data_IF_941334835101
#
_entry.id   IF_941334835101
#
_cell.length_a   1.000
_cell.length_b   1.000
_cell.length_c   1.000
_cell.angle_alpha   90.00
_cell.angle_beta   90.00
_cell.angle_gamma   90.00
#
_symmetry.space_group_name_H-M   'P 1'
#
loop_
_entity.id
_entity.type
_entity.pdbx_description
1 polymer ?
#
# COMPACT_ATOMS: atom_id res chain seq x y z
N UNK A 1 4.15 4.66 -36.23
CA UNK A 1 4.11 4.88 -35.00
C UNK A 1 5.56 5.72 -34.54
N UNK A 2 5.04 6.85 -33.99
CA UNK A 2 5.91 7.86 -33.38
C UNK A 2 6.84 7.54 -32.38
N UNK A 3 8.07 7.78 -31.91
CA UNK A 3 8.32 7.27 -30.63
C UNK A 3 7.19 7.53 -28.94
N UNK A 4 7.29 8.57 -29.40
CA UNK A 4 6.35 9.32 -28.39
C UNK A 4 4.57 8.26 -27.99
N UNK A 5 4.53 7.79 -29.48
CA UNK A 5 3.01 7.05 -29.62
C UNK A 5 3.63 5.32 -29.20
N UNK A 6 4.89 4.90 -29.38
CA UNK A 6 5.40 3.45 -28.92
C UNK A 6 5.48 3.12 -27.63
N UNK A 7 6.03 5.06 -27.11
CA UNK A 7 5.98 4.81 -25.20
C UNK A 7 4.74 4.81 -24.41
N UNK A 8 3.94 5.80 -25.52
CA UNK A 8 2.69 5.58 -24.65
C UNK A 8 1.96 3.98 -24.47
N UNK A 9 1.83 3.31 -26.16
CA UNK A 9 1.21 2.19 -25.81
C UNK A 9 2.01 1.00 -24.88
N UNK A 10 3.08 0.98 -24.69
CA UNK A 10 4.14 0.77 -24.04
C UNK A 10 3.75 0.64 -22.32
N UNK A 11 3.19 1.58 -22.15
CA UNK A 11 3.17 2.73 -20.43
C UNK A 11 1.89 2.14 -20.46
N UNK A 12 0.90 1.91 -21.25
CA UNK A 12 -0.45 1.49 -21.20
C UNK A 12 -0.54 0.16 -20.92
N UNK A 13 -0.19 -0.70 -21.66
CA UNK A 13 0.19 -2.49 -21.25
C UNK A 13 0.94 -2.69 -19.99
N UNK A 14 1.77 -1.73 -20.19
CA UNK A 14 2.79 -1.93 -18.35
C UNK A 14 1.69 -1.76 -17.28
N UNK A 15 1.22 -0.58 -17.28
CA UNK A 15 0.01 -0.32 -16.08
C UNK A 15 -0.68 -1.25 -15.83
N UNK A 16 -1.02 -2.39 -17.04
CA UNK A 16 -2.34 -3.23 -16.77
C UNK A 16 -1.71 -4.24 -15.70
N UNK A 17 -0.34 -4.56 -15.49
CA UNK A 17 0.53 -6.38 -15.10
C UNK A 17 0.29 -5.55 -13.29
N UNK A 18 -0.55 -6.61 -12.83
CA UNK A 18 -0.39 -6.73 -11.67
C UNK A 18 0.60 -5.96 -10.65
N UNK A 19 1.58 -6.72 -10.84
CA UNK A 19 2.88 -6.39 -10.44
C UNK A 19 3.25 -5.22 -11.20
N UNK A 20 2.93 -4.18 -11.86
CA UNK A 20 3.20 -2.59 -12.01
C UNK A 20 3.48 -1.76 -10.67
N UNK A 21 4.67 -1.30 -10.46
CA UNK A 21 4.69 -0.36 -9.54
C UNK A 21 4.61 -1.07 -7.92
N UNK A 22 4.78 -2.18 -7.79
CA UNK A 22 4.99 -2.92 -6.43
C UNK A 22 5.85 -2.79 -5.70
N UNK A 23 6.33 -2.26 -4.83
CA UNK A 23 7.98 -2.71 -3.95
C UNK A 23 7.96 -3.63 -3.03
N UNK A 24 8.09 -4.84 -3.43
CA UNK A 24 8.39 -6.09 -2.23
C UNK A 24 9.24 -6.10 -1.50
N UNK A 25 8.85 -6.67 0.03
CA UNK A 25 9.43 -6.76 1.08
C UNK A 25 9.16 -8.16 1.65
N UNK A 26 10.10 -9.14 1.60
CA UNK A 26 9.91 -10.37 2.83
C UNK A 26 9.21 -10.28 4.07
N UNK A 27 8.59 -11.01 4.79
CA UNK A 27 7.78 -10.71 6.15
C UNK A 27 7.56 -11.97 6.49
N UNK A 28 7.30 -12.47 7.89
CA UNK A 28 6.38 -13.41 8.22
C UNK A 28 4.72 -12.77 8.67
N UNK A 29 3.69 -13.96 9.01
CA UNK A 29 2.66 -12.89 9.58
C UNK A 29 3.37 -13.41 11.35
N UNK A 30 2.06 -13.40 12.20
CA UNK A 30 2.13 -13.35 13.28
C UNK A 30 2.08 -14.97 13.97
N UNK A 31 2.14 -15.79 12.90
CA UNK A 31 1.74 -17.57 13.08
C UNK A 31 3.63 -17.88 12.45
N UNK A 32 4.09 -17.07 11.92
CA UNK A 32 5.15 -17.34 11.37
C UNK A 32 5.49 -18.31 10.14
N UNK A 33 4.15 -17.49 9.26
CA UNK A 33 4.18 -18.22 7.81
C UNK A 33 5.16 -17.47 7.14
N UNK A 34 5.78 -17.32 6.36
CA UNK A 34 6.07 -16.60 5.08
C UNK A 34 5.43 -16.64 3.81
N UNK A 35 5.36 -14.81 3.96
CA UNK A 35 4.32 -14.17 3.15
C UNK A 35 5.33 -13.06 2.37
N UNK A 36 5.09 -12.24 1.22
CA UNK A 36 5.72 -11.18 0.99
C UNK A 36 4.33 -10.02 1.07
N UNK A 37 4.50 -8.71 1.23
CA UNK A 37 4.12 -7.54 1.43
C UNK A 37 4.56 -6.72 0.20
N UNK A 38 3.41 -5.95 -0.67
CA UNK A 38 3.81 -5.39 -1.19
C UNK A 38 3.36 -4.01 -1.32
N UNK A 39 3.72 -2.99 -1.52
CA UNK A 39 3.55 -1.18 -1.32
C UNK A 39 3.27 -1.04 -3.19
N UNK A 40 2.15 0.13 -3.39
CA UNK A 40 1.93 0.38 -4.30
C UNK A 40 1.32 1.54 -3.98
N UNK A 41 0.67 2.15 -5.38
CA UNK A 41 -0.32 3.51 -5.23
C UNK A 41 -1.51 2.95 -4.69
N UNK A 42 -1.58 1.46 -5.08
CA UNK A 42 -3.10 1.20 -4.87
C UNK A 42 -3.35 0.43 -3.29
N UNK A 43 -2.21 0.70 -2.23
CA UNK A 43 -2.53 0.47 -0.74
C UNK A 43 -1.48 -0.81 -0.13
N UNK A 44 -1.59 -1.05 0.42
CA UNK A 44 -0.80 -2.40 1.21
C UNK A 44 -1.24 -3.95 0.50
N UNK A 45 -0.44 -4.72 0.36
CA UNK A 45 -0.87 -6.06 -0.10
C UNK A 45 -0.11 -7.13 0.35
N UNK A 46 -0.74 -8.27 0.36
CA UNK A 46 -0.19 -9.27 0.90
C UNK A 46 0.40 -10.36 0.05
N UNK A 47 1.11 -11.55 -0.35
CA UNK A 47 1.40 -12.57 -0.89
C UNK A 47 1.89 -13.77 -0.36
N UNK A 48 0.82 -14.57 -1.10
CA UNK A 48 1.49 -15.90 -0.18
C UNK A 48 1.45 -16.76 -1.25
N UNK A 49 2.84 -17.64 -1.81
CA UNK A 49 2.97 -18.21 -2.77
C UNK A 49 2.57 -17.65 -4.21
N UNK A 50 2.98 -16.08 -4.33
CA UNK A 50 2.69 -15.41 -5.53
C UNK A 50 1.45 -15.23 -5.72
N UNK A 51 0.37 -15.69 -5.12
CA UNK A 51 -0.96 -15.55 -4.87
C UNK A 51 -1.27 -14.14 -3.50
N UNK A 52 -1.62 -12.90 -4.05
CA UNK A 52 -2.22 -12.25 -3.71
C UNK A 52 -3.40 -12.34 -2.65
N UNK A 53 -3.21 -12.55 -1.32
CA UNK A 53 -4.42 -13.02 -0.16
C UNK A 53 -5.17 -11.60 0.15
N UNK A 54 -4.65 -10.68 0.46
CA UNK A 54 -4.82 -9.22 1.28
C UNK A 54 -4.57 -8.49 0.67
N UNK A 55 -5.11 -7.31 0.88
CA UNK A 55 -5.51 -5.77 0.23
C UNK A 55 -5.75 -4.83 1.14
N UNK A 56 -5.06 -3.57 1.99
CA UNK A 56 -5.67 -2.82 2.63
C UNK A 56 -5.05 -1.96 1.56
N UNK A 57 -6.11 -0.94 0.93
CA UNK A 57 -6.31 0.34 0.77
C UNK A 57 -5.72 1.26 1.48
N UNK A 58 -5.71 2.52 1.25
CA UNK A 58 -4.70 3.79 1.35
C UNK A 58 -5.65 4.34 2.39
N UNK A 59 -6.81 4.89 1.59
CA UNK A 59 -8.15 5.41 2.53
C UNK A 59 -8.81 4.39 3.66
N UNK A 60 -8.54 2.84 4.04
CA UNK A 60 -8.67 1.98 4.62
C UNK A 60 -7.89 2.22 6.26
N UNK A 61 -6.46 2.34 5.70
CA UNK A 61 -5.00 2.40 6.38
C UNK A 61 -4.97 3.86 7.40
N UNK A 62 -5.26 3.44 8.69
CA UNK A 62 -4.78 4.68 9.31
C UNK A 62 -4.05 5.38 10.22
N UNK A 63 -3.43 4.25 10.91
CA UNK A 63 -1.94 4.46 11.40
C UNK A 63 -0.85 3.21 10.43
N UNK A 64 0.07 3.68 10.46
CA UNK A 64 1.39 2.84 9.98
C UNK A 64 2.52 3.37 10.77
N UNK A 65 3.26 1.77 11.28
CA UNK A 65 4.19 1.97 12.63
C UNK A 65 5.05 0.55 12.77
N UNK A 66 6.24 0.51 13.36
CA UNK A 66 6.90 -0.45 13.56
C UNK A 66 7.72 -0.44 14.82
N UNK A 67 8.28 -1.67 15.06
CA UNK A 67 8.91 -2.18 16.56
C UNK A 67 9.99 -2.70 16.54
N UNK A 68 11.29 -2.49 16.32
CA UNK A 68 12.50 -3.60 16.23
C UNK A 68 12.12 -4.32 14.56
N UNK A 69 11.92 -5.64 14.68
CA UNK A 69 11.71 -6.18 13.67
C UNK A 69 10.29 -6.35 12.87
N UNK A 70 9.42 -5.69 13.53
CA UNK A 70 7.98 -6.08 13.08
C UNK A 70 7.29 -4.74 13.03
N UNK A 71 6.39 -4.62 11.89
CA UNK A 71 5.89 -3.82 11.50
C UNK A 71 4.36 -3.82 11.55
N UNK A 72 3.49 -2.81 11.78
CA UNK A 72 2.05 -3.03 12.27
C UNK A 72 1.43 -2.24 11.49
N UNK A 73 0.15 -2.30 10.96
CA UNK A 73 -0.88 -1.23 10.17
C UNK A 73 -2.09 -1.46 11.15
N UNK A 74 -2.59 0.01 11.62
CA UNK A 74 -4.22 0.02 12.23
C UNK A 74 -4.71 0.15 11.07
N UNK A 75 -6.18 -0.73 10.77
CA UNK A 75 -7.26 -0.42 9.71
C UNK A 75 -8.23 -0.09 10.21
N UNK A 76 -9.50 1.11 9.19
CA UNK A 76 -10.44 1.36 9.97
C UNK A 76 -11.65 0.11 9.74
N UNK A 77 -12.23 0.54 10.93
CA UNK A 77 -13.34 -0.67 11.14
C UNK A 77 -14.02 -0.84 9.71
N UNK A 78 -14.52 -2.47 9.41
CA UNK A 78 -15.20 -2.35 8.29
C UNK A 78 -17.07 -2.39 8.47
N UNK A 79 -17.76 -2.07 7.55
CA UNK A 79 -19.57 -2.34 8.47
C UNK A 79 -19.59 -3.52 8.78
N UNK A 80 -18.94 -5.00 8.43
CA UNK A 80 -18.65 -6.05 9.63
C UNK A 80 -18.00 -6.35 10.65
N UNK A 81 -16.86 -5.48 11.18
CA UNK A 81 -15.86 -5.55 12.09
C UNK A 81 -15.95 -4.54 12.34
N UNK A 82 -16.82 -4.48 13.81
CA UNK A 82 -16.86 -3.66 14.68
C UNK A 82 -15.76 -2.65 15.48
N UNK A 83 -14.84 -3.33 15.41
CA UNK A 83 -13.37 -2.28 16.02
C UNK A 83 -12.12 -2.62 15.17
N UNK A 84 -11.27 -1.68 15.55
CA UNK A 84 -10.24 -1.30 14.34
C UNK A 84 -9.16 -2.53 14.68
N UNK A 85 -8.69 -3.04 13.90
CA UNK A 85 -8.06 -4.04 13.41
C UNK A 85 -6.86 -3.57 13.42
N UNK A 86 -5.74 -4.15 14.00
CA UNK A 86 -4.41 -3.84 13.90
C UNK A 86 -3.83 -5.06 13.72
N UNK A 87 -3.20 -5.08 12.32
CA UNK A 87 -2.64 -6.06 11.68
C UNK A 87 -0.95 -6.33 12.09
N UNK A 88 -0.05 -7.24 12.63
CA UNK A 88 1.06 -6.99 12.48
C UNK A 88 2.15 -8.04 11.55
N UNK A 89 3.30 -7.96 11.44
CA UNK A 89 3.83 -8.69 10.11
C UNK A 89 5.48 -8.34 11.24
N UNK A 90 6.31 -9.64 10.82
CA UNK A 90 8.00 -9.80 11.88
C UNK A 90 8.72 -9.98 10.38
N UNK A 91 9.70 -8.97 10.19
CA UNK A 91 10.41 -8.42 9.13
C UNK A 91 11.71 -9.52 9.71
N UNK A 92 12.84 -9.62 8.68
CA UNK A 92 13.90 -10.60 8.76
C UNK A 92 14.55 -9.31 9.97
N UNK A 93 14.70 -8.31 9.97
CA UNK A 93 15.37 -7.41 10.71
C UNK A 93 15.09 -6.00 11.29
N UNK A 94 15.45 -5.08 11.46
CA UNK A 94 14.88 -3.71 12.33
C UNK A 94 15.27 -3.07 10.41
N UNK A 95 16.20 -3.39 10.10
CA UNK A 95 16.74 -2.13 8.69
C UNK A 95 14.73 -2.69 7.53
N UNK A 96 14.92 -3.63 7.36
CA UNK A 96 13.86 -4.34 6.81
C UNK A 96 12.18 -3.40 7.22
N UNK A 97 12.08 -3.33 8.64
CA UNK A 97 11.05 -3.06 8.63
C UNK A 97 11.57 -1.91 8.45
N UNK A 98 12.52 -0.71 8.65
CA UNK A 98 12.55 0.65 8.78
C UNK A 98 11.98 0.92 7.55
N UNK A 99 12.77 0.41 6.27
CA UNK A 99 12.63 0.54 4.70
C UNK A 99 10.99 0.26 4.67
N UNK A 100 10.20 -0.72 4.89
CA UNK A 100 8.73 -1.00 4.72
C UNK A 100 8.21 0.33 5.04
N UNK A 101 8.77 0.61 5.78
CA UNK A 101 7.68 1.62 7.30
C UNK A 101 8.33 2.98 6.16
N UNK A 102 9.08 3.02 5.76
CA UNK A 102 9.04 4.37 5.21
C UNK A 102 8.24 4.58 3.93
N UNK A 103 9.01 3.59 2.74
CA UNK A 103 8.06 3.37 1.81
C UNK A 103 6.63 3.62 1.61
N UNK A 104 5.95 2.48 3.08
CA UNK A 104 4.07 2.83 3.04
C UNK A 104 3.77 3.84 3.41
N UNK A 105 4.65 4.93 4.39
CA UNK A 105 4.08 5.94 5.33
C UNK A 105 4.51 7.07 3.64
N UNK A 106 5.92 6.97 3.07
CA UNK A 106 5.65 8.04 1.73
C UNK A 106 4.67 7.60 0.58
N UNK A 107 4.45 6.48 0.33
CA UNK A 107 3.32 5.92 -0.63
C UNK A 107 1.73 6.59 0.06
N UNK A 108 1.61 6.32 0.95
CA UNK A 108 0.46 6.75 1.69
C UNK A 108 0.05 8.09 1.80
N UNK A 109 1.20 8.81 2.01
CA UNK A 109 1.48 10.70 1.99
C UNK A 109 1.15 10.43 0.80
N UNK A 110 1.65 10.26 -0.13
CA UNK A 110 1.80 10.43 -1.99
C UNK A 110 0.17 10.58 -2.44
N UNK A 111 -0.48 9.25 -1.98
CA UNK A 111 -1.53 8.61 -2.62
C UNK A 111 -3.13 8.69 -1.68
N UNK A 112 -2.60 9.00 -0.49
CA UNK A 112 -3.77 9.26 0.33
C UNK A 112 -4.19 10.48 0.58
N UNK A 113 -3.22 11.60 -0.21
CA UNK A 113 -4.17 13.17 -0.03
C UNK A 113 -5.77 13.16 -0.66
N UNK A 114 -6.72 12.79 -0.29
CA UNK A 114 -7.86 13.73 -0.36
C UNK A 114 -7.92 14.85 -0.78
N UNK A 115 -8.21 14.83 -1.93
CA UNK A 115 -8.35 16.25 -2.65
C UNK A 115 -9.58 16.73 -1.48
N UNK A 116 -9.22 17.03 -0.58
CA UNK A 116 -10.06 18.39 -0.72
C UNK A 116 -9.75 20.07 -1.34
N UNK A 117 -9.96 19.49 -2.43
CA UNK A 117 -10.65 20.44 -3.21
C UNK A 117 -11.81 20.43 -3.16
N UNK A 118 -12.32 20.78 -2.14
CA UNK A 118 -13.90 21.82 -2.24
C UNK A 118 -13.75 22.65 -3.27
N UNK A 119 -13.50 22.83 -4.36
CA UNK A 119 -14.00 23.57 -5.41
C UNK A 119 -15.25 23.90 -5.38
N UNK A 120 -15.64 24.85 -4.30
CA UNK A 120 -16.59 25.85 -4.67
C UNK A 120 -16.44 26.81 -4.17
N UNK A 121 -15.52 27.29 -4.41
CA UNK A 121 -15.19 28.90 -4.97
C UNK A 121 -15.88 28.98 -6.61
N UNK A 122 -16.98 29.50 -6.24
CA UNK A 122 -17.94 29.68 -7.24
C UNK A 122 -18.78 31.16 -7.00
N UNK A 123 -19.27 32.02 -8.07
CA UNK A 123 -19.35 33.54 -7.50
C UNK A 123 -20.33 34.11 -6.76
N UNK A 124 -20.69 34.93 -6.01
CA UNK A 124 -21.68 35.53 -6.04
C UNK A 124 -21.67 36.79 -7.30
N UNK A 125 -23.21 36.45 -7.63
CA UNK A 125 -23.32 37.36 -8.43
C UNK A 125 -24.81 37.39 -8.03
#
# INVERSE_FOLDING_TARGET
MSPAQADMLFLENAKKLSMYGVDLHQAKDLEGVDITLGVCSGGLMVYKDKLRINRFPWPKVLKISYKRSSFFIKIRPSEQEQYESTIGFKLPNYKASKKLWKASVEHHTFFSTVRDISHTGGALD
#
